data_IF_212745155395
#
_entry.id   IF_212745155395
#
_cell.length_a   1.000
_cell.length_b   1.000
_cell.length_c   1.000
_cell.angle_alpha   90.00
_cell.angle_beta   90.00
_cell.angle_gamma   90.00
#
_symmetry.space_group_name_H-M   'P 1'
#
loop_
_entity.id
_entity.type
_entity.pdbx_description
1 polymer ?
#
# COMPACT_ATOMS: atom_id res chain seq x y z
N UNK A 1 -13.24 9.94 -17.46
CA UNK A 1 -14.67 9.86 -16.03
C UNK A 1 -14.68 11.33 -15.87
N UNK A 2 -15.19 12.05 -16.18
CA UNK A 2 -15.98 13.81 -15.85
C UNK A 2 -17.27 13.44 -14.90
N UNK A 3 -17.50 14.33 -13.66
CA UNK A 3 -18.12 13.90 -12.62
C UNK A 3 -18.84 15.16 -13.00
N UNK A 4 -20.14 15.09 -12.91
CA UNK A 4 -21.24 16.47 -13.20
C UNK A 4 -20.99 17.39 -11.80
N UNK A 5 -20.25 18.56 -12.20
CA UNK A 5 -19.59 19.14 -10.94
C UNK A 5 -20.78 20.65 -10.77
N UNK A 6 -21.89 20.08 -11.04
CA UNK A 6 -23.49 21.16 -10.90
C UNK A 6 -23.07 21.42 -9.15
N UNK A 7 -23.78 22.62 -9.17
CA UNK A 7 -23.63 23.67 -7.74
C UNK A 7 -24.81 22.62 -6.60
N UNK A 8 -26.00 22.24 -7.07
CA UNK A 8 -26.65 21.25 -6.83
C UNK A 8 -26.42 19.89 -6.93
N UNK A 9 -25.58 19.11 -6.96
CA UNK A 9 -24.75 17.80 -6.67
C UNK A 9 -23.44 18.48 -6.18
N UNK A 10 -23.26 19.48 -5.56
CA UNK A 10 -21.88 20.06 -4.67
C UNK A 10 -22.91 20.40 -3.21
N UNK A 11 -23.72 20.52 -3.41
CA UNK A 11 -24.43 20.99 -2.19
C UNK A 11 -25.06 19.57 -1.27
N UNK A 12 -25.43 19.06 -2.00
CA UNK A 12 -26.15 17.74 -1.47
C UNK A 12 -24.73 16.80 -0.97
N UNK A 13 -23.70 16.36 -1.70
CA UNK A 13 -22.31 15.89 -1.59
C UNK A 13 -21.86 16.64 -0.18
N UNK A 14 -22.10 18.15 0.49
CA UNK A 14 -21.49 18.31 1.56
C UNK A 14 -22.64 17.94 2.94
N UNK A 15 -23.57 18.12 2.34
CA UNK A 15 -24.85 17.68 3.31
C UNK A 15 -24.93 16.35 3.61
N UNK A 16 -24.44 15.40 2.48
CA UNK A 16 -24.18 14.29 3.11
C UNK A 16 -23.01 13.76 3.65
N UNK A 17 -21.83 14.22 3.60
CA UNK A 17 -20.67 14.27 3.92
C UNK A 17 -19.97 15.14 4.81
N UNK A 18 -20.54 15.30 5.81
CA UNK A 18 -19.87 16.55 7.05
C UNK A 18 -19.63 17.98 6.11
N UNK A 19 -20.30 18.24 5.21
CA UNK A 19 -19.41 19.52 4.95
C UNK A 19 -18.06 19.13 3.91
N UNK A 20 -17.90 18.24 3.74
CA UNK A 20 -16.60 18.32 3.00
C UNK A 20 -17.10 17.58 1.40
N UNK A 21 -16.39 17.86 0.43
CA UNK A 21 -16.74 17.65 -0.90
C UNK A 21 -15.93 16.71 -1.04
N UNK A 22 -16.37 15.37 -1.72
CA UNK A 22 -15.81 14.35 -2.15
C UNK A 22 -16.51 14.42 -3.78
N UNK A 23 -15.76 13.03 -4.63
CA UNK A 23 -15.73 12.63 -5.68
C UNK A 23 -16.66 11.63 -5.69
N UNK A 24 -17.57 10.99 -7.04
CA UNK A 24 -18.87 10.33 -6.82
C UNK A 24 -18.17 8.79 -6.23
N UNK A 25 -17.05 8.23 -7.03
CA UNK A 25 -16.54 7.21 -6.57
C UNK A 25 -16.50 7.35 -5.35
N UNK A 26 -15.69 8.07 -5.01
CA UNK A 26 -15.10 8.13 -3.08
C UNK A 26 -16.67 8.39 -2.01
N UNK A 27 -17.46 8.51 -2.66
CA UNK A 27 -18.79 8.73 -1.96
C UNK A 27 -19.67 6.99 -2.10
N UNK A 28 -18.95 6.64 -2.97
CA UNK A 28 -19.43 4.80 -3.11
C UNK A 28 -19.01 4.03 -2.43
N UNK A 29 -17.49 4.74 -2.43
CA UNK A 29 -16.51 3.87 -1.45
C UNK A 29 -16.73 4.16 0.00
N UNK A 30 -17.05 5.24 0.79
CA UNK A 30 -17.89 5.61 2.18
C UNK A 30 -18.71 4.67 2.40
N UNK A 31 -20.11 4.90 1.08
CA UNK A 31 -21.04 4.02 1.50
C UNK A 31 -21.34 2.59 1.89
N UNK A 32 -20.21 2.03 1.10
CA UNK A 32 -19.51 0.87 0.83
C UNK A 32 -18.84 0.24 2.05
N UNK A 33 -18.10 0.91 2.55
CA UNK A 33 -17.56 0.49 3.98
C UNK A 33 -18.40 0.91 5.61
N UNK A 34 -19.31 1.81 5.39
CA UNK A 34 -20.54 1.72 6.29
C UNK A 34 -21.46 0.77 6.91
N UNK A 35 -21.45 0.12 5.00
CA UNK A 35 -22.33 -0.91 4.65
C UNK A 35 -21.96 -2.31 5.14
N UNK A 36 -20.59 -2.84 5.28
CA UNK A 36 -19.65 -3.78 5.68
C UNK A 36 -19.16 -3.49 7.34
N UNK A 37 -19.10 -2.56 7.46
CA UNK A 37 -19.12 -2.19 9.50
C UNK A 37 -19.91 -1.12 9.42
N UNK A 38 -20.99 -1.20 10.16
CA UNK A 38 -22.05 -0.37 10.79
C UNK A 38 -21.30 -0.15 12.01
N UNK A 39 -20.58 -0.71 12.79
CA UNK A 39 -19.98 -0.01 13.51
C UNK A 39 -19.01 1.56 13.49
N UNK A 40 -18.67 1.13 12.82
CA UNK A 40 -17.80 2.64 12.26
C UNK A 40 -18.28 3.96 12.14
N UNK A 41 -18.52 5.05 12.93
CA UNK A 41 -18.90 5.95 12.77
C UNK A 41 -18.86 6.95 10.86
N UNK A 42 -19.97 7.47 10.37
CA UNK A 42 -19.78 7.89 8.90
C UNK A 42 -18.12 9.42 9.15
N UNK A 43 -18.12 9.97 10.08
CA UNK A 43 -17.37 10.77 10.10
C UNK A 43 -15.86 10.01 9.71
N UNK A 44 -15.52 8.87 11.06
CA UNK A 44 -14.08 8.20 11.25
C UNK A 44 -14.01 7.43 9.36
N UNK A 45 -15.19 6.62 9.00
CA UNK A 45 -15.36 6.12 7.83
C UNK A 45 -14.58 7.24 6.47
N UNK A 46 -15.55 8.33 6.47
CA UNK A 46 -15.01 9.41 5.64
C UNK A 46 -13.11 9.74 6.16
N UNK A 47 -12.67 9.95 7.05
CA UNK A 47 -11.76 10.71 7.64
C UNK A 47 -10.63 9.60 7.11
N UNK A 48 -11.15 8.25 7.15
CA UNK A 48 -9.98 6.86 7.12
C UNK A 48 -9.94 7.20 5.19
N UNK A 49 -11.03 7.61 4.32
CA UNK A 49 -10.94 7.01 3.17
C UNK A 49 -10.08 8.59 2.84
N UNK A 50 -10.85 10.09 3.41
CA UNK A 50 -10.12 10.98 2.94
C UNK A 50 -8.23 11.03 2.84
N UNK A 51 -7.88 10.00 4.07
CA UNK A 51 -6.48 10.00 4.29
C UNK A 51 -5.97 8.95 3.35
N UNK A 52 -6.98 7.97 2.74
CA UNK A 52 -6.26 7.22 2.27
C UNK A 52 -6.37 7.58 0.70
N UNK A 53 -6.90 8.89 0.34
CA UNK A 53 -6.96 9.08 -1.07
C UNK A 53 -5.67 10.47 -1.14
N UNK A 54 -5.58 11.05 -0.24
CA UNK A 54 -4.49 12.04 0.14
C UNK A 54 -2.78 11.05 -0.05
N UNK A 55 -2.95 9.99 0.82
CA UNK A 55 -1.71 9.11 0.48
C UNK A 55 -1.59 8.63 -0.79
N UNK A 56 -2.81 8.01 -1.65
CA UNK A 56 -2.76 7.40 -2.77
C UNK A 56 -2.24 8.69 -3.69
N UNK A 57 -2.98 9.52 -4.06
CA UNK A 57 -2.47 10.86 -4.73
C UNK A 57 -0.98 11.23 -4.16
N UNK A 58 -0.24 11.60 -3.28
CA UNK A 58 0.59 12.02 -3.42
C UNK A 58 1.79 10.76 -3.71
N UNK A 59 1.84 9.48 -3.29
CA UNK A 59 2.10 8.90 -3.66
C UNK A 59 2.15 7.86 -5.32
N UNK A 60 1.07 7.18 -5.71
CA UNK A 60 0.98 6.22 -6.90
C UNK A 60 0.40 7.16 -8.03
N UNK A 61 -0.30 8.49 -7.26
CA UNK A 61 -0.92 9.12 -8.79
C UNK A 61 0.27 10.28 -8.72
N UNK A 62 1.25 10.78 -7.93
CA UNK A 62 2.28 11.99 -8.56
C UNK A 62 3.60 11.14 -8.86
N UNK A 63 3.61 10.49 -7.94
CA UNK A 63 5.16 8.89 -8.37
C UNK A 63 4.91 7.96 -8.52
N UNK A 64 4.45 7.17 -9.26
CA UNK A 64 4.35 6.03 -9.77
C UNK A 64 5.18 5.03 -9.22
N UNK A 65 6.74 5.19 -10.00
CA UNK A 65 8.32 4.88 -10.20
C UNK A 65 8.39 5.06 -8.77
N UNK A 66 8.62 5.73 -8.29
CA UNK A 66 9.30 6.11 -6.81
C UNK A 66 8.34 4.82 -5.55
N UNK A 67 6.73 4.71 -6.01
CA UNK A 67 5.52 3.72 -5.31
C UNK A 67 6.62 2.48 -5.70
N UNK A 68 6.70 2.57 -6.73
CA UNK A 68 7.04 0.58 -6.96
C UNK A 68 8.56 0.51 -6.70
N UNK A 69 9.12 1.79 -6.92
CA UNK A 69 10.70 1.42 -6.34
C UNK A 69 10.67 1.23 -4.38
N UNK A 70 9.98 2.18 -3.64
CA UNK A 70 9.35 1.68 -2.45
C UNK A 70 8.94 0.41 -2.08
N UNK A 71 8.34 -0.10 -2.81
CA UNK A 71 6.81 -1.43 -2.66
C UNK A 71 8.46 -2.62 -2.85
N UNK A 72 9.22 -2.50 -3.76
CA UNK A 72 10.13 -3.29 -4.26
C UNK A 72 11.24 -3.83 -2.49
N UNK A 73 12.22 -2.14 -2.75
CA UNK A 73 12.29 -2.26 -1.06
C UNK A 73 11.54 -2.69 -0.24
N UNK A 74 11.09 -2.70 -0.01
CA UNK A 74 9.95 -3.22 1.60
C UNK A 74 9.70 -4.80 0.92
N UNK A 75 9.57 -5.27 0.32
CA UNK A 75 9.51 -6.71 0.07
C UNK A 75 10.81 -7.00 0.16
N UNK A 76 12.31 -6.41 0.24
CA UNK A 76 13.68 -7.12 -0.37
C UNK A 76 13.75 -6.94 1.25
N UNK A 77 13.29 -5.75 2.33
CA UNK A 77 13.53 -5.83 3.72
C UNK A 77 12.80 -6.80 4.42
N UNK A 78 11.65 -7.33 3.99
CA UNK A 78 11.02 -8.28 4.14
C UNK A 78 11.43 -9.71 4.09
N UNK A 79 12.31 -10.24 3.01
CA UNK A 79 13.08 -11.14 2.62
C UNK A 79 13.97 -11.67 3.64
N UNK A 80 14.91 -10.22 3.86
CA UNK A 80 16.21 -10.46 4.48
C UNK A 80 15.82 -10.43 6.15
N UNK A 81 14.58 -10.29 6.28
CA UNK A 81 14.67 -10.12 7.83
C UNK A 81 13.99 -11.70 8.46
N UNK A 82 13.04 -12.03 7.46
CA UNK A 82 12.61 -13.43 7.09
C UNK A 82 13.58 -14.42 7.44
N UNK A 83 14.84 -14.30 6.35
CA UNK A 83 16.24 -14.92 6.63
C UNK A 83 16.98 -15.28 7.60
N UNK A 84 17.39 -13.75 8.16
CA UNK A 84 17.73 -13.77 9.73
C UNK A 84 16.87 -14.14 10.67
N UNK A 85 15.53 -13.96 10.58
CA UNK A 85 15.02 -14.94 11.95
C UNK A 85 14.95 -16.32 11.96
N UNK A 86 15.22 -17.21 10.37
CA UNK A 86 15.26 -18.25 10.28
C UNK A 86 16.86 -18.62 10.96
N UNK A 87 17.73 -17.99 10.13
CA UNK A 87 19.16 -18.49 10.57
C UNK A 87 19.35 -18.20 12.30
N UNK A 88 18.48 -17.25 12.73
CA UNK A 88 18.49 -16.86 14.20
C UNK A 88 17.84 -18.11 15.00
N UNK A 89 16.84 -19.39 14.39
CA UNK A 89 16.34 -20.22 14.87
C UNK A 89 16.91 -21.55 14.60
N UNK A 90 17.68 -21.55 13.74
CA UNK A 90 18.67 -22.25 13.51
C UNK A 90 20.08 -22.19 14.45
N UNK A 91 20.17 -21.68 14.65
CA UNK A 91 21.59 -21.14 15.44
C UNK A 91 21.16 -21.46 16.78
N UNK A 92 19.93 -21.68 17.49
CA UNK A 92 19.54 -22.17 18.54
C UNK A 92 19.47 -23.84 18.56
N UNK A 93 19.06 -24.42 16.98
CA UNK A 93 18.83 -25.56 16.60
C UNK A 93 19.95 -26.78 16.86
N UNK A 94 21.20 -26.38 15.63
CA UNK A 94 22.00 -27.04 15.22
C UNK A 94 23.49 -26.68 15.34
N UNK A 95 24.07 -27.08 15.94
CA UNK A 95 25.53 -27.29 15.00
C UNK A 95 25.39 -27.75 13.78
N UNK A 96 25.58 -26.98 12.67
CA UNK A 96 26.50 -27.33 11.48
C UNK A 96 26.35 -26.51 10.07
N UNK A 97 27.63 -26.07 9.32
CA UNK A 97 27.95 -26.29 8.21
C UNK A 97 27.03 -25.33 7.04
N UNK A 98 27.79 -24.35 6.81
CA UNK A 98 27.04 -23.60 5.94
C UNK A 98 27.66 -24.67 4.15
N UNK A 99 26.46 -23.64 3.36
CA UNK A 99 26.02 -23.64 1.93
C UNK A 99 26.51 -22.91 1.31
N UNK A 100 27.84 -22.14 0.95
CA UNK A 100 28.21 -20.95 -0.29
C UNK A 100 27.76 -21.31 -1.56
N UNK A 101 27.32 -20.15 -2.43
CA UNK A 101 26.49 -20.15 -3.74
C UNK A 101 25.88 -19.02 -4.37
N UNK A 102 26.86 -18.31 -5.07
CA UNK A 102 26.67 -17.75 -6.44
C UNK A 102 27.52 -16.41 -6.83
N UNK A 103 27.86 -17.00 -7.30
CA UNK A 103 29.10 -16.12 -8.45
C UNK A 103 29.97 -17.21 -9.38
N UNK A 104 29.37 -17.20 -10.50
CA UNK A 104 29.98 -18.15 -11.52
C UNK A 104 30.40 -17.15 -12.49
N UNK A 105 31.41 -16.43 -12.57
CA UNK A 105 32.17 -15.80 -13.69
C UNK A 105 33.64 -16.49 -13.65
N UNK A 106 33.78 -17.01 -15.07
CA UNK A 106 35.02 -16.57 -15.94
C UNK A 106 35.28 -17.80 -16.90
N UNK A 107 35.16 -17.71 -18.21
CA UNK A 107 35.73 -18.25 -19.88
C UNK A 107 37.34 -18.82 -19.39
N UNK A 108 37.05 -19.64 -19.74
CA UNK A 108 38.20 -20.43 -21.00
C UNK A 108 39.59 -19.65 -20.86
N UNK A 109 40.83 -20.14 -20.42
CA UNK A 109 41.89 -20.44 -21.54
C UNK A 109 42.72 -21.41 -21.02
N UNK A 110 42.63 -22.60 -21.91
CA UNK A 110 43.87 -23.36 -21.90
C UNK A 110 44.85 -22.96 -23.13
N UNK A 111 46.35 -22.99 -23.20
CA UNK A 111 47.12 -23.24 -24.14
C UNK A 111 48.29 -22.96 -23.47
#
# INVERSE_FOLDING_TARGET
>A
MEEDCTPTYISRIRESFDGKWICGICSEAVKEQLSKDPSISKEMALEAHIAMCKKFNSTIRLNPNFYLASAMKDVAKKCLNRRRSLDSRVTVAVKSEGCSGANIVSDMKNK
#
